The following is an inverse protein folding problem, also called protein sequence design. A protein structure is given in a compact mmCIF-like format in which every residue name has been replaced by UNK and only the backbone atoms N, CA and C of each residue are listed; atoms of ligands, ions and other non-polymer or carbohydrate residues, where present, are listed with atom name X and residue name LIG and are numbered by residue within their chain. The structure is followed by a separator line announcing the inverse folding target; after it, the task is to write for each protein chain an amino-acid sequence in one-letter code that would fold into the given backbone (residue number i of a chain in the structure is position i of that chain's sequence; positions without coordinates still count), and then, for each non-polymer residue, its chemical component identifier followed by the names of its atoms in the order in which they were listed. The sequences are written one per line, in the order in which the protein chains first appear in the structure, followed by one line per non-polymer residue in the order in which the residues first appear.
data_IF_474007040127
#
_entry.id   IF_474007040127
#
_cell.length_a   1.000
_cell.length_b   1.000
_cell.length_c   1.000
_cell.angle_alpha   90.00
_cell.angle_beta   90.00
_cell.angle_gamma   90.00
#
_symmetry.space_group_name_H-M   'P 1'
#
loop_
_entity.id
_entity.type
_entity.pdbx_description
1 polymer ?
#
# COMPACT_ATOMS: atom_id res chain seq x y z
N UNK A 1 -12.06 31.32 -10.02
CA UNK A 1 -13.26 30.81 -9.66
C UNK A 1 -12.43 30.07 -8.19
N UNK A 2 -13.59 29.85 -7.77
CA UNK A 2 -13.40 28.46 -6.31
C UNK A 2 -12.28 28.02 -6.44
N UNK A 3 -12.53 26.69 -8.13
CA UNK A 3 -11.35 25.67 -8.07
C UNK A 3 -9.83 26.39 -8.12
N UNK A 4 -10.22 27.50 -8.02
CA UNK A 4 -8.34 27.96 -7.94
C UNK A 4 -7.54 28.62 -6.80
N UNK A 5 -8.27 28.54 -5.27
CA UNK A 5 -8.09 28.50 -4.50
C UNK A 5 -6.99 27.36 -3.64
N UNK A 6 -6.41 28.11 -3.02
CA UNK A 6 -5.59 27.10 -2.40
C UNK A 6 -6.15 26.37 -1.21
N UNK A 7 -5.56 25.01 -0.57
CA UNK A 7 -6.14 24.28 0.35
C UNK A 7 -7.20 24.87 1.05
N UNK A 8 -5.84 25.74 1.85
CA UNK A 8 -6.17 26.22 3.63
C UNK A 8 -7.40 27.37 2.99
N UNK A 9 -7.41 27.64 2.28
CA UNK A 9 -8.37 29.03 1.78
C UNK A 9 -9.64 28.41 1.60
N UNK A 10 -9.99 27.13 1.33
CA UNK A 10 -11.10 26.27 0.51
C UNK A 10 -11.58 25.81 2.19
N UNK A 11 -10.76 25.13 2.75
CA UNK A 11 -10.92 24.76 3.87
C UNK A 11 -11.46 25.69 4.90
N UNK A 12 -11.34 27.15 5.02
CA UNK A 12 -11.90 28.02 5.95
C UNK A 12 -12.99 28.75 4.89
N UNK A 13 -13.43 28.64 3.46
CA UNK A 13 -14.72 28.89 3.28
C UNK A 13 -15.25 27.83 3.57
N UNK A 14 -15.05 26.58 3.61
CA UNK A 14 -15.79 25.54 3.78
C UNK A 14 -16.40 25.73 5.59
N UNK A 15 -15.12 25.99 6.86
CA UNK A 15 -15.63 26.50 7.86
C UNK A 15 -16.26 27.68 8.21
N UNK A 16 -16.48 28.67 6.66
CA UNK A 16 -17.17 29.95 7.04
C UNK A 16 -18.98 29.10 6.14
N UNK A 17 -19.34 28.48 6.01
CA UNK A 17 -20.38 27.94 5.61
C UNK A 17 -20.30 28.07 3.94
N UNK A 18 -19.51 27.87 3.41
CA UNK A 18 -19.50 27.80 1.68
C UNK A 18 -19.71 26.00 1.70
N UNK A 19 -20.89 25.67 0.86
CA UNK A 19 -21.36 24.29 0.43
C UNK A 19 -20.10 23.71 -0.49
N UNK A 20 -19.62 24.43 -1.21
CA UNK A 20 -19.14 24.15 -2.92
C UNK A 20 -17.39 23.67 -2.24
N UNK A 21 -17.18 24.31 -1.06
CA UNK A 21 -15.92 24.89 -0.54
C UNK A 21 -14.99 23.18 -1.00
N UNK A 22 -15.78 22.31 0.28
CA UNK A 22 -15.26 21.12 0.53
C UNK A 22 -15.25 20.24 -0.43
N UNK A 23 -16.17 20.16 -1.25
CA UNK A 23 -16.45 19.62 -2.76
C UNK A 23 -15.10 19.84 -3.77
N UNK A 24 -14.81 20.75 -3.66
CA UNK A 24 -13.61 21.05 -4.51
C UNK A 24 -11.99 20.81 -4.18
N UNK A 25 -12.13 20.93 -2.87
CA UNK A 25 -11.26 20.37 -1.98
C UNK A 25 -10.71 19.17 -1.68
N UNK A 26 -12.34 17.78 -1.78
CA UNK A 26 -11.78 16.83 -2.00
C UNK A 26 -11.56 16.22 -3.36
N UNK A 27 -12.32 16.78 -4.12
CA UNK A 27 -12.04 16.56 -5.82
C UNK A 27 -10.90 16.45 -6.27
N UNK A 28 -10.80 17.48 -6.03
CA UNK A 28 -8.56 17.97 -6.19
C UNK A 28 -7.90 16.54 -5.37
N UNK A 29 -8.22 16.10 -4.24
CA UNK A 29 -7.31 15.19 -3.55
C UNK A 29 -8.00 13.55 -3.47
N UNK A 30 -8.97 13.74 -4.30
CA UNK A 30 -9.79 12.04 -4.02
C UNK A 30 -9.12 11.08 -4.76
N UNK A 31 -8.22 10.68 -5.93
CA UNK A 31 -7.55 9.71 -6.45
C UNK A 31 -5.91 9.37 -5.19
N UNK A 32 -5.48 10.49 -4.92
CA UNK A 32 -4.46 10.56 -3.84
C UNK A 32 -4.88 9.78 -2.69
N UNK A 33 -5.96 10.42 -1.94
CA UNK A 33 -6.40 10.04 -0.80
C UNK A 33 -7.01 8.44 -0.96
N UNK A 34 -7.77 7.74 -2.24
CA UNK A 34 -8.01 6.73 -2.43
C UNK A 34 -7.09 5.88 -2.81
N UNK A 35 -5.88 6.17 -3.65
CA UNK A 35 -4.42 5.17 -3.54
C UNK A 35 -4.02 5.09 -2.25
N UNK A 36 -3.87 6.28 -1.31
CA UNK A 36 -3.69 6.18 0.02
C UNK A 36 -4.11 4.76 1.00
N UNK A 37 -5.44 4.93 0.69
CA UNK A 37 -6.50 3.89 1.40
C UNK A 37 -6.35 2.81 1.05
N UNK A 38 -6.52 2.54 -0.27
CA UNK A 38 -6.54 1.30 -1.00
C UNK A 38 -4.90 0.28 -0.99
N UNK A 39 -3.73 1.34 -0.84
CA UNK A 39 -2.59 1.03 -0.60
C UNK A 39 -2.26 0.03 0.89
N UNK A 40 -2.98 0.70 2.10
CA UNK A 40 -3.10 0.68 3.32
C UNK A 40 -3.69 -0.64 3.63
N UNK A 41 -5.13 -0.52 3.12
CA UNK A 41 -5.88 -2.24 3.38
C UNK A 41 -5.83 -3.03 2.16
N UNK A 42 -5.75 -2.85 1.12
CA UNK A 42 -5.39 -3.91 -0.11
C UNK A 42 -6.86 -4.29 -0.59
N UNK A 43 -7.70 -3.80 0.09
CA UNK A 43 -9.29 -4.01 -0.81
C UNK A 43 -9.84 -3.16 -0.75
N UNK A 44 -10.68 -2.80 -2.43
CA UNK A 44 -11.16 -1.99 -2.39
C UNK A 44 -12.85 -1.38 -2.01
N UNK A 45 -12.95 -2.22 -1.31
CA UNK A 45 -14.69 -1.98 -0.78
C UNK A 45 -14.19 -1.52 0.47
N UNK A 46 -12.65 -1.96 1.31
CA UNK A 46 -12.60 -1.32 2.62
C UNK A 46 -12.49 0.07 2.40
N UNK A 47 -11.30 0.70 1.57
CA UNK A 47 -10.55 1.45 0.88
C UNK A 47 -12.12 2.14 0.77
N UNK A 48 -12.98 1.99 0.09
CA UNK A 48 -14.34 2.84 -0.28
C UNK A 48 -14.86 3.12 0.92
N UNK A 49 -15.09 2.48 1.95
CA UNK A 49 -15.96 2.73 3.30
C UNK A 49 -14.94 3.53 4.19
N UNK A 50 -13.13 2.94 4.06
CA UNK A 50 -12.28 4.06 5.12
C UNK A 50 -12.55 5.49 4.70
N UNK A 51 -12.36 5.17 3.39
CA UNK A 51 -12.30 6.93 2.44
C UNK A 51 -13.64 7.92 3.08
N UNK A 52 -14.89 7.32 2.69
CA UNK A 52 -16.10 7.50 2.88
C UNK A 52 -16.02 8.15 4.43
N UNK A 53 -15.86 7.13 5.64
CA UNK A 53 -15.76 7.87 6.65
C UNK A 53 -14.41 8.98 7.43
N UNK A 54 -13.76 8.54 6.40
CA UNK A 54 -12.69 9.57 6.70
C UNK A 54 -12.78 10.91 6.19
N UNK A 55 -13.84 11.22 4.58
CA UNK A 55 -14.18 12.31 4.33
C UNK A 55 -15.39 13.10 5.11
N UNK A 56 -16.16 12.02 5.87
CA UNK A 56 -17.09 12.78 6.57
C UNK A 56 -16.81 13.17 7.88
N UNK A 57 -15.79 12.59 8.72
CA UNK A 57 -15.00 13.04 9.86
C UNK A 57 -14.09 14.26 9.10
N UNK A 58 -13.75 14.45 8.57
CA UNK A 58 -12.41 15.89 8.14
C UNK A 58 -13.80 17.00 7.72
N UNK A 59 -15.36 16.41 6.86
CA UNK A 59 -16.08 17.74 6.99
C UNK A 59 -16.55 18.20 8.35
N UNK A 60 -16.96 17.38 9.39
CA UNK A 60 -17.19 17.68 10.47
C UNK A 60 -16.41 18.34 11.37
N UNK A 61 -14.71 17.45 11.11
CA UNK A 61 -13.78 18.09 11.96
C UNK A 61 -13.04 19.22 11.32
N UNK A 62 -13.50 19.84 10.37
CA UNK A 62 -12.69 20.55 9.13
C UNK A 62 -12.18 22.45 10.17
N UNK A 63 -13.37 22.40 10.69
CA UNK A 63 -12.91 23.56 11.87
C UNK A 63 -12.22 23.70 13.36
N UNK A 64 -11.61 22.42 13.09
CA UNK A 64 -10.44 22.14 13.96
C UNK A 64 -8.91 21.72 13.73
N UNK A 65 -8.92 22.19 12.00
CA UNK A 65 -7.74 22.60 11.69
C UNK A 65 -6.98 23.99 12.18
N UNK A 66 -6.13 23.57 12.62
CA UNK A 66 -5.02 24.62 12.88
C UNK A 66 -3.74 25.71 11.82
N UNK A 67 -3.87 24.64 11.08
CA UNK A 67 -2.97 25.26 10.07
C UNK A 67 -1.53 24.60 10.29
N UNK A 68 -1.45 24.00 11.37
CA UNK A 68 0.53 23.54 11.72
C UNK A 68 0.96 22.59 10.81
N UNK A 69 -0.11 22.44 9.54
CA UNK A 69 0.46 21.19 8.62
C UNK A 69 0.22 21.36 7.32
N UNK A 70 0.27 21.27 6.14
CA UNK A 70 -0.74 20.94 4.73
C UNK A 70 -2.10 20.24 5.28
N UNK A 71 -2.91 21.39 4.63
CA UNK A 71 -4.55 20.69 4.31
C UNK A 71 -4.25 18.63 3.73
N UNK A 72 -3.31 18.87 3.06
CA UNK A 72 -2.79 17.59 2.56
C UNK A 72 -2.54 16.72 3.53
N UNK A 73 -1.82 16.88 4.58
CA UNK A 73 -1.15 15.96 5.55
C UNK A 73 -1.85 15.50 6.62
N UNK A 74 -3.15 16.55 6.83
CA UNK A 74 -4.39 16.37 7.81
C UNK A 74 -5.54 15.27 7.18
N UNK A 75 -5.62 15.91 5.79
CA UNK A 75 -6.45 14.57 4.77
C UNK A 75 -5.81 13.27 4.94
N UNK A 76 -4.46 12.93 4.75
CA UNK A 76 -3.53 11.85 4.87
C UNK A 76 -4.31 11.13 6.19
N UNK A 77 -3.69 11.89 7.45
CA UNK A 77 -3.99 11.45 8.49
C UNK A 77 -5.41 10.71 9.05
N UNK A 78 -6.47 11.86 8.79
CA UNK A 78 -7.68 11.45 8.90
C UNK A 78 -7.95 9.77 8.05
N UNK A 79 -7.69 9.77 6.70
CA UNK A 79 -7.30 8.70 5.79
C UNK A 79 -6.77 7.36 6.45
N UNK A 80 -5.64 7.69 6.84
CA UNK A 80 -5.21 6.10 7.10
C UNK A 80 -5.39 6.12 8.52
N UNK A 81 -5.83 6.76 9.41
CA UNK A 81 -6.45 6.57 10.69
C UNK A 81 -7.62 5.72 10.33
N UNK A 82 -8.78 6.12 9.54
CA UNK A 82 -9.70 5.33 8.86
C UNK A 82 -9.55 4.22 9.19
N UNK A 83 -8.12 3.53 8.00
CA UNK A 83 -8.15 2.43 7.80
C UNK A 83 -7.64 1.36 8.79
N UNK A 84 -7.02 2.30 9.35
CA UNK A 84 -6.14 1.78 10.44
C UNK A 84 -7.52 1.22 11.39
N UNK A 85 -7.97 2.40 11.93
CA UNK A 85 -9.37 2.10 12.91
C UNK A 85 -10.39 0.64 11.92
N UNK A 86 -10.67 0.93 10.90
CA UNK A 86 -11.58 -0.28 10.23
C UNK A 86 -10.61 -1.78 10.52
N UNK A 87 -9.34 -1.84 9.95
CA UNK A 87 -8.73 -3.28 10.51
C UNK A 87 -8.91 -3.77 11.80
N UNK A 88 -8.53 -3.10 12.82
CA UNK A 88 -8.67 -2.70 13.80
C UNK A 88 -10.39 -3.56 14.48
N UNK A 89 -11.15 -3.14 13.66
CA UNK A 89 -12.57 -3.62 14.08
C UNK A 89 -12.41 -5.11 13.60
N UNK A 90 -12.09 -5.64 12.03
CA UNK A 90 -11.80 -6.56 11.72
C UNK A 90 -11.47 -7.87 12.49
N UNK A 91 -9.53 -7.65 13.02
CA UNK A 91 -9.80 -8.38 13.94
C UNK A 91 -10.33 -8.65 14.56
N UNK A 92 -10.98 -8.21 15.37
CA UNK A 92 -11.98 -8.43 16.83
C UNK A 92 -12.85 -9.28 16.57
N UNK A 93 -13.81 -8.85 15.34
CA UNK A 93 -14.81 -9.83 14.73
C UNK A 93 -14.40 -10.25 13.21
N UNK A 94 -14.33 -11.50 13.58
CA UNK A 94 -13.66 -12.36 12.25
C UNK A 94 -15.10 -12.85 11.85
N UNK A 95 -15.34 -12.25 10.84
CA UNK A 95 -16.61 -12.13 9.97
C UNK A 95 -15.86 -13.62 8.70
N UNK A 96 -16.87 -14.31 8.42
CA UNK A 96 -16.07 -15.84 7.45
C UNK A 96 -15.72 -14.95 6.09
N UNK A 97 -14.75 -15.86 5.84
CA UNK A 97 -14.16 -15.57 4.78
C UNK A 97 -14.76 -15.56 3.72
N UNK A 98 -15.37 -14.53 2.75
CA UNK A 98 -16.18 -14.77 1.43
C UNK A 98 -14.94 -15.06 0.67
N UNK A 99 -14.90 -16.43 0.00
CA UNK A 99 -14.17 -16.61 -0.92
C UNK A 99 -14.70 -15.89 -2.21
N UNK A 100 -13.14 -15.20 -2.95
CA UNK A 100 -13.15 -13.79 -3.90
C UNK A 100 -13.67 -14.62 -4.92
N UNK A 101 -14.62 -13.47 -5.95
CA UNK A 101 -14.67 -13.24 -7.14
C UNK A 101 -13.26 -12.24 -7.51
N UNK A 102 -12.25 -12.94 -8.45
CA UNK A 102 -10.67 -11.73 -9.10
C UNK A 102 -11.73 -11.09 -10.22
N UNK A 103 -12.50 -10.02 -10.01
CA UNK A 103 -12.90 -9.29 -11.01
C UNK A 103 -13.40 -8.05 -10.53
N UNK A 104 -12.31 -6.73 -10.07
CA UNK A 104 -12.79 -5.42 -10.21
C UNK A 104 -11.41 -4.41 -10.92
N UNK A 105 -11.80 -4.65 -11.90
CA UNK A 105 -11.03 -3.16 -12.77
C UNK A 105 -10.81 -2.41 -11.94
N UNK A 106 -9.72 -1.74 -11.38
CA UNK A 106 -10.09 0.19 -11.82
C UNK A 106 -10.20 0.57 -13.27
N UNK A 107 -11.17 1.54 -13.73
CA UNK A 107 -11.64 2.33 -15.08
C UNK A 107 -10.30 3.39 -14.82
N UNK A 108 -9.68 2.90 -15.68
CA UNK A 108 -8.40 4.48 -16.23
C UNK A 108 -6.95 4.00 -16.51
N UNK A 109 -7.45 4.04 -17.85
CA UNK A 109 -6.39 4.26 -18.57
C UNK A 109 -5.03 4.88 -18.35
N UNK A 110 -3.78 4.12 -17.97
CA UNK A 110 -2.74 4.35 -19.27
C UNK A 110 -1.47 3.47 -19.28
N UNK A 111 -0.99 2.59 -20.03
CA UNK A 111 0.47 1.95 -19.57
C UNK A 111 -0.25 0.54 -19.14
N UNK A 112 -0.07 -0.68 -19.92
CA UNK A 112 -0.09 -1.51 -19.89
C UNK A 112 1.17 -2.64 -18.60
N UNK A 113 2.30 -2.12 -19.26
CA UNK A 113 3.51 -2.59 -17.90
C UNK A 113 3.52 -1.70 -16.82
N UNK A 114 2.80 -0.41 -16.54
CA UNK A 114 2.69 0.69 -15.52
C UNK A 114 1.66 -0.18 -14.59
N UNK A 115 0.18 -0.84 -15.43
CA UNK A 115 -0.41 -1.80 -14.40
C UNK A 115 0.20 -2.72 -13.44
N UNK A 116 0.69 -3.69 -14.42
CA UNK A 116 1.35 -4.92 -13.90
C UNK A 116 2.30 -4.62 -12.54
N UNK A 117 3.24 -3.58 -12.86
CA UNK A 117 3.72 -2.89 -11.46
C UNK A 117 3.12 -2.57 -10.54
N UNK A 118 2.03 -1.90 -10.59
CA UNK A 118 0.87 -1.18 -9.82
C UNK A 118 0.21 -2.41 -8.96
N UNK A 119 -0.37 -3.84 -9.80
CA UNK A 119 -0.49 -4.49 -9.35
C UNK A 119 -0.16 -5.63 -8.72
N UNK A 120 1.22 -5.66 -8.75
CA UNK A 120 2.40 -6.35 -7.91
C UNK A 120 1.98 -5.33 -6.76
N UNK A 121 2.83 -4.49 -6.69
CA UNK A 121 2.74 -3.24 -5.86
C UNK A 121 1.55 -3.25 -4.74
N UNK A 122 0.78 -3.75 -4.96
CA UNK A 122 -0.85 -3.58 -4.43
C UNK A 122 -0.73 -4.98 -3.41
N UNK A 123 -0.77 -5.95 -4.61
CA UNK A 123 -0.86 -7.66 -3.96
C UNK A 123 0.16 -7.61 -3.09
N UNK A 124 1.17 -7.36 -3.15
CA UNK A 124 2.77 -7.07 -2.12
C UNK A 124 2.22 -6.21 -0.90
N UNK A 125 2.16 -5.42 -0.96
CA UNK A 125 1.22 -4.62 0.24
C UNK A 125 0.58 -5.18 1.17
N UNK A 126 -0.88 -5.73 0.37
CA UNK A 126 -1.85 -6.69 0.88
C UNK A 126 -1.48 -7.56 1.95
N UNK A 127 0.10 -8.49 1.62
CA UNK A 127 0.48 -9.55 2.91
C UNK A 127 1.25 -8.82 4.30
N UNK A 128 1.18 -6.99 4.23
CA UNK A 128 1.51 -6.30 5.09
C UNK A 128 0.83 -6.37 6.12
N UNK A 129 0.60 -6.28 7.35
CA UNK A 129 -0.26 -6.18 8.81
C UNK A 129 -0.65 -4.20 8.16
N UNK A 130 -1.45 -3.92 8.30
CA UNK A 130 -2.02 -2.70 8.24
C UNK A 130 -1.13 -1.81 8.41
N UNK A 131 -0.62 -1.46 10.06
CA UNK A 131 -0.05 -0.74 10.59
C UNK A 131 1.61 -0.89 9.95
N UNK A 132 1.83 -1.88 9.12
CA UNK A 132 3.34 -1.62 7.93
C UNK A 132 3.04 -0.94 7.09
N UNK A 133 1.69 -1.72 6.32
CA UNK A 133 1.32 -0.85 5.35
C UNK A 133 1.49 0.98 5.35
N UNK A 134 1.02 1.01 6.35
CA UNK A 134 0.58 2.37 6.55
C UNK A 134 2.19 3.36 6.39
N UNK A 135 2.48 2.51 7.29
CA UNK A 135 3.93 3.58 7.53
C UNK A 135 4.74 3.34 6.12
N UNK A 136 5.29 2.21 5.31
CA UNK A 136 5.97 2.29 4.09
C UNK A 136 4.94 2.99 3.10
N UNK A 137 3.68 3.14 2.80
CA UNK A 137 2.89 3.82 1.73
C UNK A 137 3.34 5.49 2.48
N UNK A 138 2.83 6.29 3.55
CA UNK A 138 3.57 7.73 3.73
C UNK A 138 4.93 7.94 3.91
N UNK A 139 5.99 6.92 4.45
CA UNK A 139 7.17 7.30 3.96
C UNK A 139 7.79 7.13 2.28
N UNK A 140 7.28 5.54 1.71
CA UNK A 140 8.36 5.54 0.89
C UNK A 140 7.55 5.83 -0.15
N UNK A 141 5.97 5.80 -0.45
CA UNK A 141 5.48 5.99 -1.54
C UNK A 141 4.91 7.70 -1.59
N UNK A 142 4.06 8.04 -0.35
CA UNK A 142 4.07 9.42 -0.25
C UNK A 142 5.16 10.81 -0.16
N UNK A 143 6.30 9.95 0.34
CA UNK A 143 7.60 11.01 0.61
C UNK A 143 7.76 11.36 1.72
N UNK A 144 6.85 11.52 3.21
CA UNK A 144 6.80 12.03 4.01
C UNK A 144 7.55 11.90 4.89
N UNK A 145 8.50 12.70 5.97
CA UNK A 145 9.77 12.20 6.46
C UNK A 145 9.24 11.45 8.08
N UNK A 146 10.16 10.88 8.67
CA UNK A 146 9.51 9.80 9.65
C UNK A 146 9.16 10.23 10.39
N UNK A 147 9.37 11.68 10.71
CA UNK A 147 8.77 12.38 12.03
C UNK A 147 7.15 12.90 12.04
N UNK A 148 7.33 13.30 10.67
CA UNK A 148 5.61 13.86 10.45
C UNK A 148 4.67 12.59 10.21
N UNK A 149 5.06 11.44 9.50
CA UNK A 149 4.86 10.37 9.56
C UNK A 149 4.51 9.70 11.34
N UNK A 150 4.93 9.80 12.27
CA UNK A 150 5.12 9.61 13.40
C UNK A 150 4.07 10.59 14.33
N UNK A 151 3.79 11.74 13.64
CA UNK A 151 2.63 12.15 14.26
C UNK A 151 1.64 11.98 13.49
N UNK A 152 1.42 12.02 12.52
CA UNK A 152 0.19 11.33 11.67
C UNK A 152 -0.53 9.91 12.15
N UNK A 153 0.46 9.31 12.47
CA UNK A 153 -0.25 7.74 13.08
C UNK A 153 -0.18 7.54 14.10
N UNK A 154 0.63 9.07 15.35
CA UNK A 154 0.31 9.18 16.92
C UNK A 154 0.98 7.53 17.45
N UNK A 155 2.47 7.50 16.99
CA UNK A 155 3.40 6.84 17.26
C UNK A 155 4.95 7.32 17.17
N UNK A 156 5.52 6.35 18.63
CA UNK A 156 7.54 6.87 18.61
C UNK A 156 7.74 6.88 16.87
N UNK A 157 8.39 7.84 16.86
CA UNK A 157 9.20 7.54 15.27
C UNK A 157 10.34 6.26 14.95
N UNK A 158 10.56 6.08 16.34
CA UNK A 158 11.58 4.46 16.23
C UNK A 158 10.19 3.47 15.76
N UNK A 159 9.25 3.58 16.57
CA UNK A 159 8.08 2.83 16.09
C UNK A 159 7.99 2.52 14.52
N UNK A 160 8.29 3.89 14.02
CA UNK A 160 7.39 3.91 11.90
C UNK A 160 9.00 3.41 11.30
N UNK A 161 10.49 3.73 12.10
CA UNK A 161 11.73 3.03 11.66
C UNK A 161 11.79 1.71 11.51
N UNK A 162 10.82 0.52 12.92
CA UNK A 162 11.03 0.00 12.80
C UNK A 162 10.08 -0.95 11.78
N UNK A 163 8.83 -0.61 11.84
CA UNK A 163 7.71 -0.76 10.79
C UNK A 163 8.14 -0.66 9.43
N UNK A 164 8.57 0.09 8.92
CA UNK A 164 9.11 0.33 7.36
C UNK A 164 10.50 -1.08 7.16
N UNK A 165 11.05 -1.25 8.04
CA UNK A 165 12.13 -1.86 8.31
C UNK A 165 11.64 -3.18 7.97
N UNK A 166 10.67 -3.73 8.65
CA UNK A 166 9.76 -4.75 8.44
C UNK A 166 8.96 -5.29 7.44
N UNK A 167 8.51 -4.11 7.02
CA UNK A 167 7.71 -3.96 5.60
C UNK A 167 8.99 -4.23 4.28
N UNK A 168 9.58 -3.24 4.35
CA UNK A 168 10.52 -3.51 3.31
C UNK A 168 11.26 -5.07 3.31
N UNK A 169 11.90 -5.59 4.33
CA UNK A 169 12.27 -6.77 4.64
C UNK A 169 11.41 -7.77 3.88
N UNK A 170 9.54 -7.81 4.04
CA UNK A 170 9.03 -8.78 3.78
C UNK A 170 8.55 -8.33 2.01
N UNK A 171 8.60 -7.47 2.02
CA UNK A 171 8.44 -6.84 0.38
C UNK A 171 9.33 -7.16 -0.69
N UNK A 172 10.52 -6.99 0.13
CA UNK A 172 11.85 -7.47 -0.74
C UNK A 172 11.92 -8.79 -0.78
N UNK A 173 11.08 -10.02 -0.06
CA UNK A 173 11.11 -11.28 -0.56
C UNK A 173 10.01 -11.71 -1.34
N UNK A 174 8.86 -10.78 -1.56
CA UNK A 174 8.17 -11.12 -2.41
C UNK A 174 8.21 -10.62 -4.05
N UNK A 175 8.92 -9.19 -3.73
CA UNK A 175 9.25 -8.40 -4.92
C UNK A 175 9.97 -9.09 -5.75
N UNK A 176 11.15 -10.14 -5.23
CA UNK A 176 12.60 -10.81 -6.02
C UNK A 176 11.74 -11.88 -6.36
N UNK A 177 10.76 -12.49 -6.29
CA UNK A 177 10.35 -13.52 -7.12
C UNK A 177 9.75 -12.81 -8.60
N UNK A 178 9.45 -11.51 -8.29
CA UNK A 178 8.92 -10.99 -9.35
C UNK A 178 9.41 -10.05 -10.55
N UNK A 179 11.27 -9.68 -10.02
CA UNK A 179 12.11 -9.39 -11.05
C UNK A 179 12.72 -9.95 -12.34
N UNK A 180 11.77 -10.13 -13.61
CA UNK A 180 12.16 -10.94 -14.00
C UNK A 180 14.11 -10.50 -15.17
N UNK A 181 14.37 -9.85 -14.47
CA UNK A 181 15.86 -9.11 -14.93
C UNK A 181 16.78 -10.06 -13.62
N UNK A 182 16.26 -10.78 -12.82
CA UNK A 182 16.81 -11.17 -11.96
C UNK A 182 17.03 -13.31 -12.20
N UNK A 183 16.02 -13.85 -12.84
CA UNK A 183 15.32 -15.30 -13.14
C UNK A 183 16.70 -15.59 -14.99
N UNK A 184 17.41 -14.30 -15.20
CA UNK A 184 18.42 -14.88 -15.66
C UNK A 184 19.91 -15.09 -15.70
N UNK A 185 20.09 -14.78 -14.36
CA UNK A 185 21.35 -14.94 -13.71
C UNK A 185 21.15 -16.44 -12.42
N UNK A 186 20.88 -17.38 -13.18
CA UNK A 186 20.86 -18.76 -12.77
C UNK A 186 22.52 -19.22 -13.32
N UNK A 187 23.59 -19.05 -12.32
CA UNK A 187 24.52 -19.89 -12.90
C UNK A 187 24.17 -21.75 -13.13
N UNK A 188 24.08 -22.34 -14.06
CA UNK A 188 24.09 -23.74 -14.11
C UNK A 188 25.01 -24.56 -13.20
N UNK A 189 24.18 -24.95 -12.30
CA UNK A 189 24.70 -26.37 -11.16
C UNK A 189 25.28 -27.55 -12.41
N UNK A 190 26.92 -27.20 -12.71
CA UNK A 190 27.80 -27.89 -12.78
C UNK A 190 28.36 -28.84 -11.83
N UNK A 191 27.16 -29.84 -11.47
CA UNK A 191 27.58 -30.91 -10.51
C UNK A 191 26.90 -32.05 -10.91
N UNK A 192 27.22 -33.13 -12.22
CA UNK A 192 27.22 -34.43 -12.07
C UNK A 192 28.20 -35.53 -11.65
N UNK A 193 28.46 -36.13 -10.92
CA UNK A 193 28.98 -37.31 -11.18
C UNK A 193 28.07 -38.86 -10.96
N UNK A 194 29.12 -39.33 -11.94
CA UNK A 194 29.05 -41.10 -11.97
C UNK A 194 27.96 -41.80 -12.65
N UNK A 195 28.28 -41.97 -14.31
CA UNK A 195 28.24 -43.07 -14.18
C UNK A 195 29.09 -44.10 -14.62
N UNK A 196 29.18 -44.92 -14.01
CA UNK A 196 30.81 -46.08 -14.66
C UNK A 196 30.06 -46.76 -15.80
N UNK A 197 30.53 -47.01 -16.58
CA UNK A 197 30.19 -47.97 -17.64
C UNK A 197 30.98 -49.65 -17.51
N UNK A 198 30.34 -50.26 -17.30
CA UNK A 198 30.33 -51.58 -17.25
C UNK A 198 30.36 -51.98 -18.90
N UNK A 199 31.76 -52.32 -19.13
CA UNK A 199 31.83 -52.64 -20.38
C UNK A 199 32.13 -54.40 -20.38
N UNK A 200 31.85 -55.41 -19.80
CA UNK A 200 32.23 -57.37 -20.10
C UNK A 200 33.30 -57.30 -21.32
N UNK A 201 34.24 -58.14 -21.08
CA UNK A 201 35.09 -58.96 -21.73
C UNK A 201 35.13 -60.39 -21.58
N UNK A 202 34.30 -61.70 -21.84
CA UNK A 202 34.26 -62.48 -21.84
C UNK A 202 35.42 -63.93 -21.57
N UNK A 203 34.52 -64.34 -20.35
CA UNK A 203 34.53 -65.52 -21.29
C UNK A 203 36.01 -66.53 -20.64
N UNK A 204 35.58 -67.21 -19.83
CA UNK A 204 36.34 -68.72 -19.30
C UNK A 204 36.97 -69.41 -20.03
N UNK A 205 38.07 -70.03 -19.45
CA UNK A 205 38.14 -71.78 -19.43
C UNK A 205 39.69 -71.63 -18.51
N UNK A 206 39.66 -72.46 -17.76
CA UNK A 206 40.88 -73.09 -17.15
C UNK A 206 41.14 -74.45 -17.36
N UNK A 207 42.68 -75.78 -17.39
CA UNK A 207 43.06 -75.52 -15.83
C UNK A 207 44.47 -75.03 -16.15
#
# INVERSE_FOLDING_TARGET
MIADLGDSELLSRHVAGDPEAFGVLVDRHRDRLWAVALRTLGHPEDAADALQDALLSAYRGAAGFRGGSAVTTWLHRIVVNACLDLARRRAVRPTEPLLLDPASEPAGRDRLGDQETSLAVLAALRTLPSDQAAAIVLVDIEGYPVNEVAEILEVPAGTIKSRCARARARLAEQLSDLDPRRSSDHPGNESAPLAVKDEAQYGEEHP
#
